data_IF_875149387625
#
_entry.id   IF_875149387625
#
_cell.length_a   1.000
_cell.length_b   1.000
_cell.length_c   1.000
_cell.angle_alpha   90.00
_cell.angle_beta   90.00
_cell.angle_gamma   90.00
#
_symmetry.space_group_name_H-M   'P 1'
#
loop_
_entity.id
_entity.type
_entity.pdbx_description
1 polymer ?
#
# COMPACT_ATOMS: atom_id res chain seq x y z
N UNK A 1 -10.97 -0.68 13.89
CA UNK A 1 -12.59 -1.41 14.13
C UNK A 1 -12.76 -2.11 15.71
N UNK A 2 -13.86 -3.27 15.88
CA UNK A 2 -14.14 -4.19 16.62
C UNK A 2 -13.46 -5.74 16.43
N UNK A 3 -12.83 -5.74 17.21
CA UNK A 3 -11.58 -6.81 16.78
C UNK A 3 -12.09 -8.29 16.35
N UNK A 4 -13.86 -8.31 16.41
CA UNK A 4 -14.03 -9.69 16.32
C UNK A 4 -14.90 -9.48 14.94
N UNK A 5 -15.26 -7.91 14.32
CA UNK A 5 -15.23 -8.10 13.07
C UNK A 5 -14.10 -7.85 12.80
N UNK A 6 -12.72 -8.11 12.45
CA UNK A 6 -11.73 -7.46 11.78
C UNK A 6 -11.66 -9.07 11.58
N UNK A 7 -11.56 -10.20 12.98
CA UNK A 7 -11.29 -11.55 12.54
C UNK A 7 -12.15 -12.04 11.56
N UNK A 8 -13.89 -11.71 11.42
CA UNK A 8 -14.68 -12.45 11.02
C UNK A 8 -14.45 -12.06 9.41
N UNK A 9 -13.85 -10.94 8.98
CA UNK A 9 -13.70 -10.31 7.76
C UNK A 9 -12.75 -11.46 7.44
N UNK A 10 -11.35 -11.37 7.91
CA UNK A 10 -9.97 -12.46 8.04
C UNK A 10 -10.54 -13.63 7.37
N UNK A 11 -11.60 -14.39 8.47
CA UNK A 11 -11.88 -15.69 8.34
C UNK A 11 -12.70 -16.28 6.75
N UNK A 12 -13.71 -15.17 6.21
CA UNK A 12 -14.49 -15.16 5.12
C UNK A 12 -13.49 -14.75 3.85
N UNK A 13 -12.15 -14.01 4.01
CA UNK A 13 -11.42 -13.58 2.84
C UNK A 13 -9.86 -14.57 2.67
N UNK A 14 -9.93 -15.63 3.59
CA UNK A 14 -8.64 -15.71 4.09
C UNK A 14 -7.96 -16.74 2.91
N UNK A 15 -8.80 -17.82 2.75
CA UNK A 15 -9.19 -18.50 1.56
C UNK A 15 -8.42 -19.01 0.35
N UNK A 16 -8.28 -18.33 0.06
CA UNK A 16 -7.62 -18.30 -1.49
C UNK A 16 -6.12 -17.64 -1.71
N UNK A 17 -5.15 -18.49 -2.35
CA UNK A 17 -4.02 -17.44 -2.61
C UNK A 17 -4.49 -16.40 -3.69
N UNK A 18 -4.42 -14.99 -3.29
CA UNK A 18 -4.92 -13.88 -3.90
C UNK A 18 -3.27 -13.83 -4.79
N UNK A 19 -3.09 -14.06 -5.82
CA UNK A 19 -2.10 -13.36 -6.93
C UNK A 19 -2.59 -11.62 -7.12
N UNK A 20 -1.46 -11.33 -7.15
CA UNK A 20 -1.79 -9.53 -7.20
C UNK A 20 -0.58 -9.44 -7.90
N UNK A 21 -0.69 -8.77 -9.74
CA UNK A 21 -0.28 -8.58 -10.70
C UNK A 21 -0.25 -7.23 -10.27
N UNK A 22 0.98 -6.37 -10.63
CA UNK A 22 1.16 -5.10 -10.93
C UNK A 22 2.26 -4.55 -11.80
N UNK A 23 1.97 -3.74 -12.64
CA UNK A 23 2.80 -3.20 -13.22
C UNK A 23 2.94 -1.33 -13.24
N UNK A 24 4.14 -0.49 -13.76
CA UNK A 24 4.27 0.57 -13.55
C UNK A 24 2.69 1.42 -14.12
N UNK A 25 2.19 2.11 -13.07
CA UNK A 25 1.24 3.27 -13.34
C UNK A 25 -0.42 2.60 -13.27
N UNK A 26 -0.41 0.99 -13.23
CA UNK A 26 -1.45 0.37 -13.60
C UNK A 26 -2.60 0.84 -12.45
N UNK A 27 -1.98 1.36 -11.20
CA UNK A 27 -3.75 2.28 -10.21
C UNK A 27 -4.34 3.08 -11.17
N UNK A 28 -3.81 3.61 -12.51
CA UNK A 28 -4.56 4.69 -13.26
C UNK A 28 -5.56 4.31 -14.17
N UNK A 29 -5.17 2.69 -14.24
CA UNK A 29 -6.34 2.14 -15.68
C UNK A 29 -7.47 1.81 -13.85
N UNK A 30 -7.03 1.13 -13.08
CA UNK A 30 -7.96 0.93 -12.25
C UNK A 30 -8.88 1.87 -11.48
N UNK A 31 -8.36 3.29 -11.47
CA UNK A 31 -8.84 4.26 -11.45
C UNK A 31 -10.13 5.04 -12.04
N UNK A 32 -9.30 4.80 -13.26
CA UNK A 32 -10.09 5.25 -14.65
C UNK A 32 -11.28 4.38 -14.63
N UNK A 33 -11.33 3.03 -14.54
CA UNK A 33 -12.29 2.06 -14.66
C UNK A 33 -13.11 1.89 -13.43
N UNK A 34 -12.88 2.26 -12.70
CA UNK A 34 -13.74 2.54 -11.33
C UNK A 34 -14.70 3.64 -11.39
N UNK A 35 -13.79 4.98 -11.96
CA UNK A 35 -14.54 6.15 -12.15
C UNK A 35 -15.34 6.30 -13.39
N UNK A 36 -15.32 5.16 -14.11
CA UNK A 36 -16.06 5.06 -15.46
C UNK A 36 -17.19 3.64 -15.45
N UNK A 37 -17.37 2.99 -13.95
CA UNK A 37 -17.67 2.28 -13.57
C UNK A 37 -19.16 2.36 -14.36
N UNK A 38 -20.00 1.31 -15.39
CA UNK A 38 -21.67 1.41 -15.62
C UNK A 38 -21.28 3.08 -16.73
N UNK A 39 -21.08 3.76 -16.91
CA UNK A 39 -21.17 4.73 -17.96
C UNK A 39 -20.93 4.24 -19.53
N UNK A 40 -20.45 2.86 -20.04
CA UNK A 40 -20.27 2.73 -21.21
C UNK A 40 -18.84 3.27 -21.72
N UNK A 41 -19.01 4.06 -22.95
CA UNK A 41 -18.44 5.00 -23.19
C UNK A 41 -18.06 6.22 -22.81
N UNK A 42 -16.41 6.48 -22.58
CA UNK A 42 -16.61 8.15 -21.73
C UNK A 42 -15.79 8.83 -22.59
N UNK A 43 -16.22 10.21 -23.15
CA UNK A 43 -15.70 11.36 -24.08
C UNK A 43 -14.28 11.83 -23.29
N UNK A 44 -13.21 11.85 -23.85
CA UNK A 44 -11.76 12.51 -23.17
C UNK A 44 -11.51 13.63 -22.58
N UNK A 45 -12.36 14.27 -23.75
CA UNK A 45 -12.79 15.50 -23.11
C UNK A 45 -13.43 16.35 -21.89
N UNK A 46 -14.33 15.54 -21.42
CA UNK A 46 -15.42 15.46 -20.41
C UNK A 46 -14.22 14.55 -19.37
N UNK A 47 -13.62 13.75 -19.50
CA UNK A 47 -12.39 12.89 -18.27
C UNK A 47 -11.40 13.85 -17.52
N UNK A 48 -10.88 14.64 -19.25
CA UNK A 48 -9.91 15.73 -18.76
C UNK A 48 -10.47 16.90 -17.44
N UNK A 49 -11.80 17.18 -17.76
CA UNK A 49 -12.03 18.15 -16.98
C UNK A 49 -12.00 17.76 -14.88
N UNK A 50 -11.92 16.45 -15.14
CA UNK A 50 -12.67 15.90 -13.79
C UNK A 50 -10.90 15.83 -13.00
N UNK A 51 -10.99 15.45 -11.64
CA UNK A 51 -9.96 14.81 -11.20
C UNK A 51 -8.55 14.12 -11.57
N UNK A 52 -9.49 12.87 -12.61
CA UNK A 52 -9.14 12.17 -12.93
C UNK A 52 -8.02 12.08 -14.31
N UNK A 53 -8.23 13.69 -14.75
CA UNK A 53 -7.91 14.38 -16.09
C UNK A 53 -6.37 14.38 -16.39
N UNK A 54 -6.07 14.30 -14.98
CA UNK A 54 -3.70 13.83 -15.16
C UNK A 54 -3.52 12.53 -15.71
N UNK A 55 -4.43 11.30 -14.67
CA UNK A 55 -3.94 10.54 -15.38
C UNK A 55 -4.05 9.95 -16.67
N UNK A 56 -4.50 10.89 -17.40
CA UNK A 56 -4.52 10.55 -19.22
C UNK A 56 -3.12 10.74 -19.77
N UNK A 57 -2.01 11.26 -18.59
CA UNK A 57 -0.64 11.93 -19.29
C UNK A 57 0.11 10.51 -19.00
N UNK A 58 -0.47 9.63 -18.07
CA UNK A 58 0.28 8.41 -17.22
C UNK A 58 1.22 7.58 -19.02
N UNK A 59 2.34 7.25 -18.54
CA UNK A 59 2.66 6.35 -19.89
C UNK A 59 1.75 5.32 -20.68
N UNK A 60 1.61 4.41 -19.76
CA UNK A 60 0.61 3.28 -20.02
C UNK A 60 -0.74 3.87 -20.41
N UNK A 61 -1.13 4.93 -20.26
CA UNK A 61 -2.53 5.29 -21.12
C UNK A 61 -2.18 5.59 -21.63
N UNK A 62 -1.12 6.90 -21.97
CA UNK A 62 -0.65 7.53 -23.49
C UNK A 62 -1.00 6.42 -24.48
N UNK A 63 -0.15 5.27 -23.75
CA UNK A 63 0.03 3.78 -24.97
C UNK A 63 -1.44 3.74 -25.57
N UNK A 64 -2.23 3.17 -24.44
CA UNK A 64 -3.19 3.11 -24.89
C UNK A 64 -4.15 3.91 -25.44
N UNK A 65 -4.48 5.21 -25.44
CA UNK A 65 -4.87 6.19 -25.97
C UNK A 65 -4.26 6.36 -27.07
N UNK A 66 -3.45 5.89 -27.76
CA UNK A 66 -2.51 6.35 -29.26
C UNK A 66 -3.70 5.47 -30.17
N UNK A 67 -4.50 4.58 -29.84
CA UNK A 67 -5.34 3.58 -30.40
C UNK A 67 -6.26 4.10 -30.02
N UNK A 68 -7.07 5.06 -29.55
CA UNK A 68 -7.97 5.20 -29.87
C UNK A 68 -8.55 6.23 -30.24
N UNK A 69 -8.76 5.82 -31.69
CA UNK A 69 -9.24 7.19 -33.00
C UNK A 69 -10.71 7.68 -32.86
N UNK A 70 -11.43 8.11 -31.77
CA UNK A 70 -12.78 8.00 -31.41
C UNK A 70 -12.61 9.29 -30.42
N UNK A 71 -12.01 9.43 -29.88
CA UNK A 71 -11.85 10.55 -28.58
C UNK A 71 -12.73 9.81 -27.69
N UNK A 72 -12.65 8.59 -27.53
CA UNK A 72 -13.86 8.02 -26.36
C UNK A 72 -13.32 7.21 -25.93
N UNK A 73 -13.04 6.50 -24.41
CA UNK A 73 -12.88 5.63 -23.78
C UNK A 73 -13.73 4.81 -23.01
N UNK A 74 -13.27 3.22 -23.50
CA UNK A 74 -14.38 2.53 -22.96
C UNK A 74 -13.69 1.39 -21.70
N UNK A 75 -14.54 1.17 -20.76
CA UNK A 75 -13.71 -0.29 -20.12
C UNK A 75 -12.99 -1.24 -20.67
N UNK A 76 -13.66 -1.58 -21.87
CA UNK A 76 -12.66 -2.75 -22.40
C UNK A 76 -11.28 -2.18 -23.02
N UNK A 77 -11.08 -1.51 -23.34
CA UNK A 77 -10.29 -0.77 -23.44
C UNK A 77 -8.82 -1.07 -22.57
N UNK A 78 -9.28 -0.22 -21.36
CA UNK A 78 -8.67 -0.26 -20.38
C UNK A 78 -8.44 -1.69 -19.91
N UNK A 79 -8.99 -2.81 -19.85
CA UNK A 79 -8.81 -3.89 -19.91
C UNK A 79 -7.70 -4.56 -20.42
N UNK A 80 -8.11 -3.94 -21.81
CA UNK A 80 -6.49 -4.53 -22.45
C UNK A 80 -5.28 -4.01 -22.16
N UNK A 81 -5.03 -3.16 -21.93
CA UNK A 81 -3.72 -2.54 -20.96
C UNK A 81 -3.32 -3.71 -19.87
N UNK A 82 -2.33 -4.65 -20.49
CA UNK A 82 -1.30 -5.36 -20.02
C UNK A 82 -0.30 -5.96 -20.53
N UNK A 83 1.02 -5.02 -20.32
CA UNK A 83 2.22 -5.37 -20.58
C UNK A 83 2.97 -6.62 -20.23
N UNK A 84 3.80 -6.61 -20.87
CA UNK A 84 4.30 -7.91 -20.50
C UNK A 84 5.67 -8.21 -18.98
N UNK A 85 5.72 -6.51 -18.84
CA UNK A 85 6.23 -6.53 -17.52
C UNK A 85 5.62 -6.65 -15.90
N UNK A 86 4.75 -7.13 -15.80
CA UNK A 86 4.13 -7.15 -14.27
C UNK A 86 5.05 -7.94 -13.21
N UNK A 87 4.84 -7.42 -12.37
CA UNK A 87 5.35 -7.82 -11.18
C UNK A 87 4.33 -8.79 -10.54
N UNK A 88 4.50 -9.61 -9.75
CA UNK A 88 3.66 -10.76 -9.36
C UNK A 88 3.85 -10.67 -7.85
N UNK A 89 2.52 -10.95 -7.07
CA UNK A 89 2.34 -10.90 -5.91
C UNK A 89 1.39 -11.88 -4.82
N UNK A 90 1.79 -12.08 -3.87
CA UNK A 90 1.04 -12.54 -2.64
C UNK A 90 0.32 -11.77 -1.70
N UNK A 91 -1.08 -11.51 -1.91
CA UNK A 91 -1.98 -10.70 -1.00
C UNK A 91 -2.49 -11.59 0.34
N UNK A 92 -2.18 -11.25 1.44
CA UNK A 92 -2.76 -12.18 2.31
C UNK A 92 -3.27 -11.09 3.31
N UNK A 93 -4.01 -11.63 4.57
CA UNK A 93 -4.90 -10.57 5.55
C UNK A 93 -4.71 -11.18 6.81
N UNK A 94 -4.65 -10.47 7.33
CA UNK A 94 -4.35 -10.33 9.29
C UNK A 94 -5.28 -9.41 9.82
N UNK A 95 -4.97 -9.36 11.13
CA UNK A 95 -5.09 -8.39 12.29
C UNK A 95 -3.59 -7.56 12.68
N UNK A 96 -4.11 -6.56 13.18
CA UNK A 96 -3.21 -5.93 13.87
C UNK A 96 -3.57 -4.89 15.18
N UNK A 97 -3.31 -4.66 16.37
CA UNK A 97 -3.63 -4.51 17.53
C UNK A 97 -4.98 -4.81 18.02
N UNK A 98 -5.31 -4.46 19.14
CA UNK A 98 -6.38 -4.80 20.02
C UNK A 98 -6.73 -3.70 21.66
N UNK A 99 -7.41 -3.58 21.77
CA UNK A 99 -8.17 -2.50 22.81
C UNK A 99 -7.15 -2.16 23.58
N UNK A 100 -7.15 -3.06 24.47
CA UNK A 100 -5.82 -2.81 25.84
C UNK A 100 -4.75 -2.31 25.45
N UNK A 101 -4.03 -2.48 24.04
CA UNK A 101 -2.79 -1.52 23.69
C UNK A 101 -2.61 -1.24 22.79
N UNK A 102 -3.68 -0.30 22.27
CA UNK A 102 -3.62 0.19 20.95
C UNK A 102 -3.08 1.31 21.00
N UNK A 103 -3.11 2.32 21.94
CA UNK A 103 -1.75 3.13 22.20
C UNK A 103 -0.22 2.26 21.61
N UNK A 104 0.31 0.88 22.10
CA UNK A 104 1.44 0.51 21.69
C UNK A 104 1.61 0.41 20.79
N UNK A 105 0.51 -0.18 20.26
CA UNK A 105 0.23 -0.96 18.54
C UNK A 105 0.52 0.48 17.82
N UNK A 106 0.21 1.83 17.82
CA UNK A 106 0.06 2.58 17.41
C UNK A 106 -1.47 3.10 16.15
N UNK A 107 -2.59 2.33 16.53
CA UNK A 107 -3.68 2.66 15.93
C UNK A 107 -4.59 3.58 16.63
N UNK A 108 -5.43 4.39 15.49
CA UNK A 108 -6.34 5.24 15.64
C UNK A 108 -7.23 5.57 16.42
N UNK A 109 -7.45 4.54 16.87
CA UNK A 109 -9.24 4.24 18.00
C UNK A 109 -8.82 2.96 18.72
N UNK A 110 -9.35 2.55 19.81
CA UNK A 110 -9.64 0.86 20.21
C UNK A 110 -9.61 0.52 19.64
N UNK A 111 -9.42 -1.15 19.55
CA UNK A 111 -9.44 -1.71 18.66
C UNK A 111 -8.36 -2.74 17.91
N UNK A 112 -9.13 -3.14 16.91
CA UNK A 112 -8.03 -4.01 15.62
C UNK A 112 -7.83 -3.07 14.44
N UNK A 113 -6.80 -3.29 13.53
CA UNK A 113 -6.76 -2.91 12.18
C UNK A 113 -7.09 -4.08 11.31
N UNK A 114 -7.00 -4.14 10.12
CA UNK A 114 -7.25 -5.16 9.19
C UNK A 114 -5.90 -4.96 8.40
N UNK A 115 -5.46 -6.03 8.44
CA UNK A 115 -3.74 -5.67 7.42
C UNK A 115 -3.87 -6.47 6.25
N UNK A 116 -3.73 -5.79 5.16
CA UNK A 116 -3.73 -6.40 3.73
C UNK A 116 -1.85 -6.34 3.77
N UNK A 117 -1.48 -7.63 3.65
CA UNK A 117 0.11 -7.82 3.36
C UNK A 117 0.26 -8.59 2.20
N UNK A 118 1.48 -7.19 0.93
CA UNK A 118 1.54 -7.87 0.01
C UNK A 118 3.30 -8.38 0.09
N UNK A 119 3.01 -9.29 -0.05
CA UNK A 119 4.21 -10.59 0.19
C UNK A 119 4.82 -10.76 -1.46
N UNK A 120 5.70 -11.54 -1.63
CA UNK A 120 6.94 -11.56 -2.71
C UNK A 120 6.42 -12.84 -3.04
N UNK A 121 7.49 -13.43 -4.39
CA UNK A 121 6.89 -14.40 -5.37
C UNK A 121 8.01 -15.61 -4.28
N UNK A 122 7.58 -17.11 -4.81
CA UNK A 122 8.70 -17.96 -4.39
C UNK A 122 10.13 -17.78 -5.20
N UNK A 123 9.65 -16.84 -6.77
CA UNK A 123 11.51 -16.64 -7.04
C UNK A 123 12.09 -15.84 -6.54
N UNK A 124 11.35 -14.46 -5.64
CA UNK A 124 12.19 -13.90 -4.73
C UNK A 124 12.69 -14.30 -3.30
N UNK A 125 11.60 -15.19 -2.88
CA UNK A 125 12.41 -15.91 -1.94
C UNK A 125 13.56 -16.87 -2.24
N UNK A 126 13.84 -17.35 -3.31
CA UNK A 126 15.04 -18.54 -3.88
C UNK A 126 15.99 -17.27 -3.92
N UNK A 127 16.02 -16.08 -4.63
CA UNK A 127 17.16 -15.14 -4.97
C UNK A 127 17.51 -14.45 -3.43
N UNK A 128 16.46 -14.17 -2.36
CA UNK A 128 16.83 -13.53 -1.15
C UNK A 128 17.64 -14.67 -0.34
N UNK A 129 17.27 -16.17 -0.38
CA UNK A 129 18.32 -17.11 0.20
C UNK A 129 19.62 -17.02 -0.47
N UNK A 130 20.01 -17.13 -2.06
CA UNK A 130 21.06 -17.08 -2.75
C UNK A 130 21.72 -15.97 -2.36
N UNK A 131 21.51 -14.92 -2.16
CA UNK A 131 21.67 -13.53 -2.56
C UNK A 131 22.40 -13.30 -1.12
N UNK A 132 21.57 -13.05 -0.15
CA UNK A 132 21.89 -12.62 1.11
C UNK A 132 21.49 -13.79 2.28
N UNK A 133 20.78 -14.48 2.85
CA UNK A 133 20.89 -15.40 4.03
C UNK A 133 19.47 -16.44 3.81
N UNK A 134 20.09 -17.55 4.46
CA UNK A 134 19.28 -18.79 4.65
C UNK A 134 18.15 -17.98 5.35
N UNK A 135 18.44 -17.59 6.43
CA UNK A 135 17.34 -17.27 7.84
C UNK A 135 16.48 -16.09 7.00
N UNK A 136 15.37 -16.34 7.06
CA UNK A 136 14.09 -15.65 6.57
C UNK A 136 13.60 -14.29 7.45
N UNK A 137 14.17 -14.53 8.44
CA UNK A 137 13.61 -13.23 9.79
C UNK A 137 14.96 -12.33 9.39
N UNK A 138 15.78 -12.15 8.73
CA UNK A 138 16.85 -11.32 8.86
C UNK A 138 16.70 -10.01 8.08
N UNK A 139 15.64 -9.64 8.36
CA UNK A 139 14.94 -8.56 7.57
C UNK A 139 13.19 -8.43 7.96
N UNK A 140 12.61 -9.17 8.91
CA UNK A 140 11.60 -9.00 9.38
C UNK A 140 11.73 -8.81 10.81
N UNK A 141 10.74 -7.66 11.33
CA UNK A 141 10.75 -7.61 12.63
C UNK A 141 9.15 -7.96 13.35
N UNK A 142 9.35 -8.38 14.28
CA UNK A 142 8.14 -9.32 14.81
C UNK A 142 6.60 -8.59 15.46
N UNK A 143 7.52 -7.19 15.63
CA UNK A 143 6.83 -6.13 16.56
C UNK A 143 5.75 -5.47 15.44
N UNK A 144 5.87 -5.84 14.01
CA UNK A 144 5.43 -5.49 12.72
C UNK A 144 4.52 -6.71 12.48
N UNK A 145 2.98 -5.82 11.43
CA UNK A 145 2.12 -6.86 10.99
C UNK A 145 2.54 -7.48 9.74
N UNK A 146 3.43 -8.41 9.96
CA UNK A 146 4.22 -9.00 8.80
C UNK A 146 3.50 -10.64 8.50
N UNK A 147 3.49 -11.19 7.40
CA UNK A 147 3.27 -12.35 6.93
C UNK A 147 4.16 -13.65 7.68
N UNK A 148 3.32 -14.70 8.49
CA UNK A 148 4.18 -15.94 9.18
C UNK A 148 5.00 -16.50 7.91
N UNK A 149 4.13 -16.93 6.91
CA UNK A 149 4.00 -17.96 6.15
C UNK A 149 4.99 -17.23 4.98
N UNK A 150 5.64 -15.57 4.32
CA UNK A 150 5.74 -15.58 3.43
C UNK A 150 6.86 -13.88 3.60
N UNK A 151 7.58 -14.36 2.88
CA UNK A 151 8.72 -12.58 3.14
C UNK A 151 7.43 -11.55 2.30
N UNK A 152 7.25 -10.34 3.72
CA UNK A 152 6.20 -9.25 3.31
C UNK A 152 7.15 -8.10 2.75
N UNK A 153 6.55 -8.13 1.41
CA UNK A 153 7.70 -6.42 0.46
C UNK A 153 6.88 -5.21 1.74
N UNK A 154 5.82 -5.21 1.96
CA UNK A 154 4.87 -4.34 2.74
C UNK A 154 3.26 -4.60 2.90
N UNK A 155 3.00 -3.33 4.20
CA UNK A 155 1.47 -3.80 4.34
C UNK A 155 0.86 -2.68 4.50
N UNK A 156 -0.53 -2.64 4.50
CA UNK A 156 -1.30 -1.87 4.28
C UNK A 156 -2.51 -1.68 5.86
N UNK A 157 -2.30 -1.43 6.51
CA UNK A 157 -3.58 -0.88 7.83
C UNK A 157 -4.33 -0.41 7.42
N UNK A 158 -6.00 -0.94 7.80
CA UNK A 158 -6.96 -0.13 7.67
C UNK A 158 -7.85 -0.57 8.74
N UNK A 159 -8.54 0.87 9.27
CA UNK A 159 -9.40 0.83 10.12
C UNK A 159 -10.96 0.67 9.31
N UNK A 160 -12.07 0.54 9.31
CA UNK A 160 -13.19 0.45 8.60
C UNK A 160 -14.21 -0.09 9.58
N UNK A 161 -15.65 0.60 9.07
CA UNK A 161 -17.28 0.69 9.43
C UNK A 161 -18.03 0.28 8.40
N UNK A 162 -18.34 -0.74 8.60
CA UNK A 162 -19.34 -1.33 7.18
C UNK A 162 -21.10 -0.52 7.35
N UNK A 163 -20.91 0.33 8.78
CA UNK A 163 -22.51 0.67 8.95
C UNK A 163 -22.52 2.05 8.30
N UNK A 164 -21.33 2.51 8.57
CA UNK A 164 -20.81 4.05 7.50
C UNK A 164 -20.07 3.63 6.72
N UNK A 165 -20.06 2.54 5.74
CA UNK A 165 -19.75 2.65 4.51
C UNK A 165 -18.15 3.35 4.48
N UNK A 166 -17.53 3.54 5.19
CA UNK A 166 -16.30 4.13 5.43
C UNK A 166 -15.23 2.97 6.40
N UNK A 167 -13.77 3.36 4.89
CA UNK A 167 -12.54 2.90 5.38
C UNK A 167 -11.76 3.89 6.01
N UNK A 168 -10.96 3.51 6.42
CA UNK A 168 -9.53 4.56 7.00
C UNK A 168 -7.95 3.99 6.62
N UNK A 169 -7.43 4.27 5.41
CA UNK A 169 -6.14 3.40 5.26
C UNK A 169 -5.16 4.07 6.30
N UNK A 170 -4.70 4.10 7.30
CA UNK A 170 -4.11 4.28 8.39
C UNK A 170 -2.81 4.87 8.14
N UNK A 171 -2.18 3.53 7.47
CA UNK A 171 -0.35 3.41 7.15
C UNK A 171 -0.22 2.26 5.95
N UNK A 172 0.67 3.03 5.10
CA UNK A 172 1.46 1.91 4.52
C UNK A 172 2.36 2.27 4.54
N UNK A 173 3.09 0.75 4.59
CA UNK A 173 4.72 0.77 5.19
C UNK A 173 5.27 -0.81 4.80
N UNK A 174 6.65 -0.28 4.80
CA UNK A 174 7.98 -1.37 4.25
C UNK A 174 9.02 -1.65 5.48
N UNK A 175 9.49 -2.44 5.97
CA UNK A 175 10.56 -2.66 6.41
C UNK A 175 11.47 -3.62 5.55
N UNK A 176 11.28 -4.38 4.55
CA UNK A 176 12.23 -5.19 3.48
C UNK A 176 13.23 -3.58 3.10
N UNK A 177 12.59 -2.36 2.23
CA UNK A 177 12.75 -1.76 2.24
C UNK A 177 14.00 -1.40 2.41
N UNK A 178 13.74 -0.66 3.95
CA UNK A 178 14.51 0.10 4.87
C UNK A 178 15.95 -0.89 5.14
N UNK A 179 15.76 -2.43 4.73
CA UNK A 179 16.79 -2.94 5.16
C UNK A 179 17.86 -3.58 4.28
N UNK A 180 17.14 -3.13 2.99
CA UNK A 180 17.23 -3.37 1.76
C UNK A 180 18.49 -2.05 1.98
N UNK A 181 18.12 -0.91 1.68
CA UNK A 181 18.61 0.35 1.83
C UNK A 181 20.36 0.16 2.39
N UNK A 182 20.03 -0.28 3.85
CA UNK A 182 21.12 -1.04 5.06
C UNK A 182 22.09 -1.49 4.06
N UNK A 183 21.66 -2.61 3.42
CA UNK A 183 22.41 -4.03 2.69
C UNK A 183 23.10 -2.88 1.71
N UNK A 184 22.54 -2.33 0.93
CA UNK A 184 22.98 -1.76 -0.11
C UNK A 184 24.28 -0.40 -0.05
N UNK A 185 24.23 -0.40 0.98
CA UNK A 185 25.41 0.71 1.85
C UNK A 185 26.55 -0.03 2.14
N UNK A 186 26.15 -1.10 3.18
CA UNK A 186 27.37 -2.28 3.04
C UNK A 186 28.08 -2.66 2.08
N UNK A 187 26.96 -3.36 1.23
CA UNK A 187 27.83 -3.75 -0.37
C UNK A 187 28.78 -2.62 -0.79
N UNK A 188 28.15 -1.24 -1.00
CA UNK A 188 28.98 -0.32 -1.44
C UNK A 188 30.29 -0.47 -0.70
N UNK A 189 30.42 -0.47 0.11
CA UNK A 189 31.54 0.09 0.95
C UNK A 189 32.54 -1.16 1.39
N UNK A 190 32.02 -2.49 1.45
CA UNK A 190 32.45 -3.82 1.18
C UNK A 190 33.49 -3.76 -0.25
N UNK A 191 32.87 -3.62 -1.60
CA UNK A 191 33.01 -3.61 -2.75
C UNK A 191 34.30 -2.12 -2.96
N UNK A 192 34.33 -0.99 -2.44
CA UNK A 192 35.28 -0.21 -2.24
C UNK A 192 36.32 -0.45 -1.65
N UNK A 193 36.51 -1.23 -0.34
CA UNK A 193 37.16 -1.83 -0.02
C UNK A 193 38.08 -3.08 -0.55
N UNK A 194 37.41 -3.87 -1.67
CA UNK A 194 37.47 -4.80 -2.30
C UNK A 194 37.41 -6.30 -1.31
N UNK A 195 36.68 -6.13 -0.52
CA UNK A 195 35.76 -7.49 0.01
C UNK A 195 34.96 -8.00 -0.62
N UNK A 196 35.56 -9.48 -0.50
CA UNK A 196 34.50 -10.41 -1.19
C UNK A 196 33.35 -10.80 -0.42
N UNK A 197 33.35 -9.96 1.13
CA UNK A 197 31.95 -10.55 1.88
C UNK A 197 32.47 -9.88 3.10
N UNK A 198 31.31 -9.46 4.03
CA UNK A 198 31.09 -9.01 5.17
C UNK A 198 29.88 -9.45 6.09
N UNK A 199 30.28 -9.05 7.91
CA UNK A 199 29.07 -9.36 8.32
C UNK A 199 28.03 -8.41 8.53
N UNK A 200 26.27 -9.04 8.17
CA UNK A 200 25.24 -8.07 7.91
C UNK A 200 24.42 -8.37 8.94
N UNK A 201 24.45 -8.38 10.60
CA UNK A 201 23.72 -8.95 11.44
C UNK A 201 23.92 -10.11 12.00
N UNK A 202 24.93 -10.70 11.83
CA UNK A 202 25.94 -12.11 11.71
C UNK A 202 25.63 -12.43 11.34
N UNK A 203 25.25 -12.32 9.65
CA UNK A 203 25.29 -12.96 8.60
C UNK A 203 26.37 -12.74 7.63
N UNK A 204 26.83 -13.73 7.61
CA UNK A 204 28.05 -13.58 6.28
C UNK A 204 27.69 -13.29 5.20
N UNK A 205 27.50 -11.98 4.45
CA UNK A 205 26.96 -12.14 2.70
C UNK A 205 28.36 -11.55 2.11
N UNK A 206 27.95 -12.56 0.91
CA UNK A 206 28.67 -12.21 -0.34
C UNK A 206 28.32 -11.11 -1.22
N UNK A 207 29.52 -10.46 -1.53
CA UNK A 207 29.51 -8.53 -2.31
C UNK A 207 28.33 -9.01 -3.91
N UNK A 208 29.06 -10.10 -4.14
CA UNK A 208 28.70 -10.12 -6.10
C UNK A 208 27.27 -10.52 -5.78
N UNK A 209 26.68 -11.83 -4.59
CA UNK A 209 25.57 -12.21 -4.82
C UNK A 209 23.89 -11.39 -4.03
N UNK A 210 24.68 -10.42 -3.12
CA UNK A 210 24.11 -9.85 -2.72
C UNK A 210 23.89 -8.58 -4.06
N UNK A 211 24.99 -7.99 -4.80
CA UNK A 211 24.74 -7.21 -5.54
C UNK A 211 23.60 -7.36 -6.64
N UNK A 212 23.72 -9.00 -6.91
CA UNK A 212 22.87 -9.86 -7.76
C UNK A 212 21.09 -8.95 -7.13
N UNK A 213 21.00 -10.01 -5.86
CA UNK A 213 19.92 -9.78 -5.21
C UNK A 213 19.21 -8.30 -5.44
N UNK A 214 20.19 -6.86 -5.24
CA UNK A 214 19.74 -5.51 -5.19
C UNK A 214 19.15 -5.64 -6.30
N UNK A 215 19.91 -6.06 -7.25
CA UNK A 215 19.20 -5.71 -8.99
C UNK A 215 17.88 -6.46 -9.41
N UNK A 216 17.83 -7.67 -7.93
CA UNK A 216 16.48 -7.80 -8.58
C UNK A 216 15.59 -7.07 -7.93
N UNK A 217 15.59 -6.58 -6.94
CA UNK A 217 14.80 -5.64 -5.96
C UNK A 217 14.65 -4.39 -6.30
N UNK A 218 15.35 -3.87 -7.52
CA UNK A 218 15.26 -3.01 -7.65
C UNK A 218 13.60 -2.12 -8.50
N UNK A 219 13.47 -3.28 -9.33
CA UNK A 219 11.79 -2.69 -10.19
C UNK A 219 10.73 -2.82 -8.72
N UNK A 220 10.16 -3.92 -7.74
CA UNK A 220 9.98 -3.80 -6.62
C UNK A 220 9.77 -2.75 -5.73
N UNK A 221 11.28 -1.93 -5.19
CA UNK A 221 11.31 -0.73 -4.79
C UNK A 221 11.24 0.71 -5.53
N UNK A 222 10.80 0.66 -7.24
CA UNK A 222 10.19 1.49 -7.73
C UNK A 222 8.47 1.45 -7.53
N UNK A 223 7.88 0.39 -7.19
CA UNK A 223 6.37 0.28 -7.78
C UNK A 223 6.18 0.26 -6.23
N UNK A 224 6.65 -0.52 -5.20
CA UNK A 224 5.89 -0.98 -3.93
C UNK A 224 4.74 0.05 -3.43
N UNK A 225 5.38 1.34 -3.39
CA UNK A 225 3.96 2.16 -2.88
C UNK A 225 2.94 1.85 -3.84
N UNK A 226 2.81 2.23 -5.15
CA UNK A 226 1.73 2.50 -5.55
C UNK A 226 0.92 1.09 -5.75
N UNK A 227 1.95 -0.02 -6.01
CA UNK A 227 0.99 -1.24 -5.83
C UNK A 227 0.30 -1.73 -5.10
N UNK A 228 0.95 -1.28 -3.62
CA UNK A 228 0.09 -1.21 -2.20
C UNK A 228 -1.02 -0.47 -2.15
N UNK A 229 -0.74 0.35 -2.17
CA UNK A 229 -1.75 1.45 -2.59
C UNK A 229 -3.19 0.62 -3.24
N UNK A 230 -2.87 0.69 -4.40
CA UNK A 230 -3.71 -0.29 -5.44
C UNK A 230 -4.80 -1.63 -4.94
N UNK A 231 -3.45 -2.08 -4.60
CA UNK A 231 -4.50 -3.61 -4.00
C UNK A 231 -4.93 -3.47 -2.45
N UNK A 232 -4.39 -2.13 -1.89
CA UNK A 232 -5.36 -1.99 -0.53
C UNK A 232 -6.81 -1.33 -1.03
N UNK A 233 -6.87 -0.08 -1.84
CA UNK A 233 -8.14 0.07 -2.64
C UNK A 233 -9.44 -0.58 -3.49
N UNK A 234 -7.98 -1.75 -4.03
CA UNK A 234 -8.90 -2.57 -4.91
C UNK A 234 -9.69 -3.79 -3.69
N UNK A 235 -8.73 -3.99 -2.67
CA UNK A 235 -9.68 -4.89 -1.73
C UNK A 235 -10.78 -4.00 -0.97
N UNK A 236 -10.70 -2.89 -0.35
CA UNK A 236 -12.03 -1.70 0.31
C UNK A 236 -12.84 -1.90 -1.41
N UNK A 237 -12.79 -1.88 -2.48
CA UNK A 237 -13.74 -1.37 -2.96
C UNK A 237 -14.45 -2.29 -3.86
N UNK A 238 -13.74 -3.51 -4.18
CA UNK A 238 -14.16 -4.70 -4.71
C UNK A 238 -14.38 -5.86 -4.13
N UNK A 239 -13.53 -6.32 -2.78
CA UNK A 239 -14.04 -7.55 -2.10
C UNK A 239 -14.76 -6.75 -0.63
N UNK A 240 -14.41 -5.93 -0.01
CA UNK A 240 -15.51 -5.69 0.83
C UNK A 240 -16.37 -4.69 0.28
N UNK A 241 -16.39 -4.10 -0.13
CA UNK A 241 -17.57 -3.37 -0.63
C UNK A 241 -18.44 -1.97 -0.24
N UNK A 242 -16.80 -1.29 -0.07
CA UNK A 242 -16.37 0.04 1.11
C UNK A 242 -16.47 1.43 0.04
N UNK A 243 -17.72 2.22 -0.03
CA UNK A 243 -17.70 3.27 -0.88
C UNK A 243 -17.28 4.57 -0.29
N UNK A 244 -16.64 4.96 0.90
CA UNK A 244 -15.84 6.06 1.35
C UNK A 244 -14.41 5.97 1.45
N UNK A 245 -13.38 6.06 1.16
CA UNK A 245 -11.74 5.98 1.80
C UNK A 245 -11.37 6.85 2.09
N UNK A 246 -11.09 7.26 3.73
CA UNK A 246 -10.25 8.05 3.85
C UNK A 246 -8.84 7.65 4.22
N UNK A 247 -7.71 8.81 3.88
CA UNK A 247 -6.16 8.12 4.33
C UNK A 247 -5.80 9.48 5.03
N UNK A 248 -4.84 8.66 6.01
CA UNK A 248 -4.23 9.87 6.85
C UNK A 248 -3.71 10.74 6.24
N UNK A 249 -3.56 12.10 6.49
CA UNK A 249 -2.58 13.06 6.61
C UNK A 249 -1.48 13.12 7.49
N UNK A 250 0.02 13.15 7.25
CA UNK A 250 0.96 13.04 7.71
C UNK A 250 0.75 13.43 9.17
N UNK A 251 0.41 14.74 10.01
CA UNK A 251 0.31 15.34 10.99
C UNK A 251 -0.91 14.82 12.05
N UNK A 252 -2.43 14.77 10.99
CA UNK A 252 -3.40 13.69 11.89
C UNK A 252 -3.04 12.46 12.22
N UNK A 253 -2.68 11.60 11.15
CA UNK A 253 -2.04 10.22 11.67
C UNK A 253 -1.01 10.21 12.40
N UNK A 254 -0.05 11.03 12.60
CA UNK A 254 0.86 11.27 13.74
C UNK A 254 0.51 11.06 14.84
N UNK A 255 -0.77 12.22 15.41
CA UNK A 255 -1.17 12.55 16.62
C UNK A 255 -2.23 11.73 17.00
N UNK A 256 -2.93 11.07 15.91
CA UNK A 256 -4.34 9.88 16.37
C UNK A 256 -3.25 8.74 16.79
N UNK A 257 -2.51 8.43 15.99
CA UNK A 257 -1.47 7.08 16.53
C UNK A 257 -0.69 7.30 17.37
N UNK A 258 -0.33 8.34 18.03
CA UNK A 258 0.54 8.59 19.29
C UNK A 258 2.34 8.66 19.17
N UNK A 259 2.06 9.19 17.58
CA UNK A 259 3.86 8.54 17.36
C UNK A 259 4.39 10.26 18.11
N UNK A 260 5.38 9.30 18.68
CA UNK A 260 6.66 10.36 19.61
C UNK A 260 7.95 10.43 19.04
N UNK A 261 8.61 9.58 18.56
CA UNK A 261 9.63 9.49 17.69
C UNK A 261 9.81 9.68 16.08
N UNK A 262 10.15 8.35 15.93
CA UNK A 262 10.15 8.23 14.13
C UNK A 262 9.16 8.04 13.80
N UNK A 263 8.67 8.98 12.93
CA UNK A 263 7.63 9.39 11.84
C UNK A 263 7.98 8.65 10.81
N UNK A 264 6.32 7.94 9.62
CA UNK A 264 6.62 7.51 8.41
C UNK A 264 7.10 8.39 7.47
N UNK A 265 7.63 8.11 6.66
CA UNK A 265 8.34 9.32 5.49
C UNK A 265 6.60 10.19 5.09
N UNK A 266 7.22 11.29 4.77
CA UNK A 266 5.97 12.32 5.03
C UNK A 266 5.57 12.50 3.14
N UNK A 267 6.14 12.12 2.33
CA UNK A 267 5.81 11.70 0.42
C UNK A 267 4.72 10.55 0.83
N UNK A 268 4.33 9.67 1.70
CA UNK A 268 3.77 8.03 1.65
C UNK A 268 2.45 9.02 2.42
N UNK A 269 2.44 10.20 2.85
CA UNK A 269 1.11 11.05 3.11
C UNK A 269 0.78 11.97 2.58
N UNK A 270 1.66 12.32 1.91
CA UNK A 270 0.97 13.49 1.11
C UNK A 270 0.93 13.35 -0.43
N UNK A 271 2.51 12.96 -0.80
CA UNK A 271 2.49 12.35 -2.28
C UNK A 271 1.84 11.33 -3.07
N UNK A 272 1.56 10.01 -2.27
CA UNK A 272 1.15 9.17 -2.80
C UNK A 272 -0.77 9.15 -2.78
N UNK A 273 -0.91 10.03 -1.67
CA UNK A 273 -2.65 10.09 -2.27
C UNK A 273 -3.09 11.08 -2.90
N UNK A 274 -2.35 12.11 -3.18
CA UNK A 274 -2.32 13.01 -4.52
C UNK A 274 -2.12 12.34 -5.59
N UNK A 275 -1.48 11.34 -6.01
CA UNK A 275 -0.93 10.77 -6.98
C UNK A 275 -2.40 9.38 -7.30
N UNK A 276 -2.79 9.16 -6.45
CA UNK A 276 -4.29 8.69 -6.44
C UNK A 276 -5.66 9.23 -6.41
N UNK A 277 -5.30 10.85 -6.93
CA UNK A 277 -6.54 11.41 -7.18
C UNK A 277 -7.60 11.42 -5.70
N UNK A 278 -6.68 11.13 -4.63
CA UNK A 278 -7.82 12.34 -3.25
C UNK A 278 -7.67 13.26 -3.25
N UNK A 279 -9.15 13.28 -2.93
CA UNK A 279 -8.70 15.34 -2.56
C UNK A 279 -8.85 15.61 -0.67
N UNK A 280 -8.25 16.19 -0.88
CA UNK A 280 -7.61 17.06 0.74
C UNK A 280 -9.11 17.28 1.71
N UNK A 281 -9.26 16.75 2.62
CA UNK A 281 -10.65 17.28 3.32
C UNK A 281 -10.24 17.30 4.88
N UNK A 282 -11.25 18.31 5.36
CA UNK A 282 -11.06 18.46 7.01
C UNK A 282 -11.76 17.65 8.19
N UNK A 283 -12.99 17.02 7.17
CA UNK A 283 -13.44 16.01 8.30
C UNK A 283 -12.99 14.92 7.96
N UNK A 284 -12.52 14.49 8.87
CA UNK A 284 -12.19 12.71 8.72
C UNK A 284 -13.86 11.98 8.98
N UNK A 285 -13.59 10.66 8.88
CA UNK A 285 -14.12 9.25 9.00
C UNK A 285 -15.61 9.28 10.39
N UNK A 286 -16.42 9.34 10.24
CA UNK A 286 -17.77 9.67 11.29
C UNK A 286 -17.40 8.14 12.32
N UNK A 287 -16.28 6.89 11.93
CA UNK A 287 -16.28 5.69 13.71
C UNK A 287 -15.06 6.87 13.86
N UNK A 288 -14.21 7.42 13.30
CA UNK A 288 -12.87 8.16 14.37
C UNK A 288 -13.55 9.04 14.94
N UNK A 289 -14.12 10.01 14.49
CA UNK A 289 -14.82 10.93 15.45
C UNK A 289 -15.75 11.11 16.05
N UNK A 290 -16.62 10.05 16.23
CA UNK A 290 -17.82 9.75 17.47
C UNK A 290 -16.81 8.84 18.19
N UNK A 291 -15.80 8.07 17.69
CA UNK A 291 -14.84 7.15 19.19
C UNK A 291 -14.92 8.14 20.04
N UNK A 292 -14.72 8.20 21.74
CA UNK A 292 -14.41 9.06 22.67
C UNK A 292 -12.62 8.86 22.83
N UNK A 293 -12.26 7.64 22.56
CA UNK A 293 -10.67 8.21 22.93
C UNK A 293 -9.79 9.19 21.43
N UNK A 294 -10.17 8.55 20.04
CA UNK A 294 -9.79 8.86 18.92
C UNK A 294 -10.04 10.70 18.84
N UNK A 295 -11.55 11.12 18.87
CA UNK A 295 -12.28 12.18 19.00
C UNK A 295 -11.09 13.15 20.29
N UNK A 296 -10.86 12.22 21.16
CA UNK A 296 -10.16 13.47 22.34
C UNK A 296 -8.62 13.74 21.57
N UNK A 297 -7.91 12.78 20.78
CA UNK A 297 -6.50 12.87 20.54
C UNK A 297 -6.86 13.67 19.48
N UNK A 298 -7.96 13.74 18.46
CA UNK A 298 -8.32 14.76 16.75
C UNK A 298 -8.38 15.95 17.32
N UNK A 299 -8.56 16.67 18.72
CA UNK A 299 -8.83 17.63 19.20
C UNK A 299 -7.48 18.46 19.38
N UNK A 300 -6.12 17.62 19.50
CA UNK A 300 -4.87 18.01 19.52
C UNK A 300 -4.78 18.47 18.12
N UNK A 301 -4.87 18.24 17.18
CA UNK A 301 -4.76 18.03 16.05
C UNK A 301 -5.15 19.63 15.63
N UNK A 302 -4.51 21.09 15.42
CA UNK A 302 -5.02 22.45 15.30
C UNK A 302 -5.95 22.22 14.25
N UNK A 303 -5.55 21.58 12.85
CA UNK A 303 -5.60 21.46 11.37
C UNK A 303 -5.84 20.18 11.32
N UNK A 304 -7.26 19.56 11.50
CA UNK A 304 -6.98 18.06 11.09
C UNK A 304 -7.44 18.16 9.21
N UNK A 305 -6.70 17.06 9.15
CA UNK A 305 -6.58 16.61 7.31
C UNK A 305 -6.55 15.12 7.07
N UNK A 306 -7.10 15.21 6.54
CA UNK A 306 -7.79 13.92 5.77
C UNK A 306 -7.69 13.90 4.21
N UNK A 307 -7.88 12.42 3.40
CA UNK A 307 -6.96 12.37 1.95
C UNK A 307 -8.86 11.34 2.08
N UNK A 308 -9.47 11.98 1.30
CA UNK A 308 -10.70 11.34 0.55
C UNK A 308 -11.10 10.57 -0.91
N UNK A 309 -11.24 9.66 -1.30
CA UNK A 309 -11.82 9.29 -2.57
C UNK A 309 -13.05 8.50 -2.33
N UNK A 310 -13.88 8.51 -3.27
CA UNK A 310 -15.24 8.00 -3.10
C UNK A 310 -14.41 6.79 -4.03
N UNK A 311 -14.76 5.62 -3.79
CA UNK A 311 -14.60 4.25 -3.97
C UNK A 311 -15.46 3.81 -5.30
N UNK A 312 -16.93 3.81 -5.03
CA UNK A 312 -17.70 3.56 -5.77
C UNK A 312 -18.46 4.41 -6.46
N UNK A 313 -19.10 4.73 -7.55
CA UNK A 313 -20.47 5.82 -7.81
C UNK A 313 -21.24 5.36 -7.44
N UNK A 314 -22.49 6.04 -6.69
CA UNK A 314 -23.80 5.32 -6.68
C UNK A 314 -24.45 5.72 -7.98
#
# INVERSE_FOLDING_TARGET
MDSKLAKEIVHCLAGERTLYHYYKDHYAVCLLQRHMNGAGAVRLSALKKTRFGKLLDKPVLKALLSHCGDGTLTADALSGAWPQDSQVYVLTLDTWGHDKAYGYHQVSRPGANLVLQMNFSNRHDQAYRYGVAADVNLFQYHCHPISTRRLTLGWARIDLDLVTDEALIEEIQTDWLRQIHYLSRECQMAARAGEIHFDFFGTRVYVDRATDYLRELAEHSKLWHEALLNAAIGFLVDEVGIGRIYYHSFDTGAVLKGLRGDKPPKSLYSSLPRQFCFESVDQGPVFIRQDKKAGRRLRKVARPRWFYMQGRRA
#
